data_IF_793294591992
#
_entry.id   IF_793294591992
#
_cell.length_a   1.000
_cell.length_b   1.000
_cell.length_c   1.000
_cell.angle_alpha   90.00
_cell.angle_beta   90.00
_cell.angle_gamma   90.00
#
_symmetry.space_group_name_H-M   'P 1'
#
loop_
_entity.id
_entity.type
_entity.pdbx_description
1 polymer ?
#
# COMPACT_ATOMS: atom_id res chain seq x y z
N UNK A 1 16.99 -6.62 -10.76
CA UNK A 1 15.71 -6.25 -10.37
C UNK A 1 15.46 -6.26 -8.53
N UNK A 2 15.16 -4.73 -8.51
CA UNK A 2 15.21 -4.15 -7.15
C UNK A 2 14.44 -2.81 -7.09
N UNK A 3 14.37 -2.10 -5.63
CA UNK A 3 13.98 -1.34 -5.08
C UNK A 3 14.13 -0.01 -6.57
N UNK A 4 14.91 0.02 -6.78
CA UNK A 4 15.44 1.05 -8.29
C UNK A 4 14.56 0.89 -9.18
N UNK A 5 14.72 0.11 -9.30
CA UNK A 5 13.49 -0.42 -11.14
C UNK A 5 12.35 -0.69 -10.81
N UNK A 6 11.99 -0.46 -9.80
CA UNK A 6 10.09 -0.10 -9.08
C UNK A 6 9.99 0.97 -9.40
N UNK A 7 10.94 1.81 -8.72
CA UNK A 7 10.95 3.79 -8.81
C UNK A 7 10.85 4.20 -9.77
N UNK A 8 12.19 3.50 -10.84
CA UNK A 8 11.91 3.83 -11.91
C UNK A 8 10.74 3.75 -12.86
N UNK A 9 10.00 3.12 -12.71
CA UNK A 9 8.67 2.18 -13.42
C UNK A 9 7.71 3.54 -13.15
N UNK A 10 7.99 3.65 -11.34
CA UNK A 10 6.87 4.67 -11.28
C UNK A 10 7.12 6.06 -11.56
N UNK A 11 8.09 6.37 -11.62
CA UNK A 11 8.82 7.69 -12.64
C UNK A 11 8.36 7.73 -13.92
N UNK A 12 8.61 6.69 -14.34
CA UNK A 12 7.82 6.42 -15.62
C UNK A 12 6.30 6.98 -16.02
N UNK A 13 5.69 6.11 -15.30
CA UNK A 13 4.51 6.49 -15.01
C UNK A 13 4.08 7.74 -14.87
N UNK A 14 4.33 7.95 -13.49
CA UNK A 14 4.13 9.23 -13.50
C UNK A 14 3.98 10.49 -14.32
N UNK A 15 5.52 10.43 -15.05
CA UNK A 15 5.45 11.66 -16.35
C UNK A 15 4.15 11.37 -17.25
N UNK A 16 3.79 10.16 -17.56
CA UNK A 16 2.94 9.82 -18.89
C UNK A 16 1.48 10.41 -17.87
N UNK A 17 1.26 10.08 -16.90
CA UNK A 17 0.22 9.91 -16.30
C UNK A 17 -0.07 11.66 -15.98
N UNK A 18 0.79 12.68 -15.63
CA UNK A 18 0.77 13.86 -14.91
C UNK A 18 0.37 14.60 -16.27
N UNK A 19 1.41 14.94 -17.60
CA UNK A 19 0.92 14.89 -19.12
C UNK A 19 -0.59 15.25 -19.32
N UNK A 20 -1.31 13.65 -19.09
CA UNK A 20 -2.14 12.96 -19.94
C UNK A 20 -3.45 14.20 -18.68
N UNK A 21 -3.25 14.07 -17.50
CA UNK A 21 -4.09 14.67 -16.67
C UNK A 21 -4.60 16.50 -16.74
N UNK A 22 -3.29 16.93 -17.01
CA UNK A 22 -3.20 18.52 -16.72
C UNK A 22 -3.85 18.80 -17.98
N UNK A 23 -3.22 17.59 -19.62
CA UNK A 23 -3.92 17.99 -20.86
C UNK A 23 -5.68 17.58 -20.30
N UNK A 24 -6.07 16.86 -19.76
CA UNK A 24 -7.64 16.74 -19.66
C UNK A 24 -8.43 17.60 -18.67
N UNK A 25 -7.81 18.16 -17.75
CA UNK A 25 -8.13 18.96 -16.55
C UNK A 25 -8.30 20.63 -17.56
N UNK A 26 -7.55 20.61 -18.19
CA UNK A 26 -7.44 22.10 -19.10
C UNK A 26 -8.23 22.01 -19.78
N UNK A 27 -8.69 21.17 -20.82
CA UNK A 27 -10.05 20.62 -21.93
C UNK A 27 -11.42 20.49 -21.48
N UNK A 28 -11.36 20.13 -20.37
CA UNK A 28 -12.67 19.99 -19.63
C UNK A 28 -13.51 20.72 -18.27
N UNK A 29 -12.95 20.89 -17.56
CA UNK A 29 -12.42 21.74 -16.59
C UNK A 29 -12.74 23.26 -16.37
N UNK A 30 -13.72 23.95 -15.76
CA UNK A 30 -13.44 25.61 -15.71
C UNK A 30 -12.29 25.94 -14.83
N UNK A 31 -11.99 25.33 -13.77
CA UNK A 31 -10.83 25.64 -12.66
C UNK A 31 -9.86 24.37 -12.59
N UNK A 32 -9.07 23.99 -13.75
CA UNK A 32 -8.30 22.92 -13.79
C UNK A 32 -6.73 22.83 -12.34
N UNK A 33 -6.81 23.91 -11.80
CA UNK A 33 -5.84 24.38 -10.81
C UNK A 33 -6.66 23.41 -9.64
N UNK A 34 -7.71 23.34 -9.47
CA UNK A 34 -8.52 23.05 -8.17
C UNK A 34 -8.75 21.40 -8.01
N UNK A 35 -8.06 20.47 -9.25
CA UNK A 35 -7.98 19.10 -8.90
C UNK A 35 -6.32 18.94 -8.84
N UNK A 36 -6.52 17.24 -8.40
CA UNK A 36 -4.94 16.68 -7.88
C UNK A 36 -5.23 15.68 -8.03
N UNK A 37 -4.17 14.57 -8.92
CA UNK A 37 -3.95 13.60 -9.02
C UNK A 37 -3.25 12.74 -8.23
N UNK A 38 -3.23 11.95 -7.20
CA UNK A 38 -2.42 11.57 -6.26
C UNK A 38 -2.43 9.92 -6.89
N UNK A 39 -0.99 8.92 -6.22
CA UNK A 39 -1.19 7.91 -6.39
C UNK A 39 -1.17 7.21 -4.28
N UNK A 40 -2.11 6.15 -4.30
CA UNK A 40 -2.15 5.43 -2.99
C UNK A 40 -1.99 4.04 -2.68
N UNK A 41 -1.45 3.64 -1.95
CA UNK A 41 -0.51 2.29 -1.72
C UNK A 41 0.25 1.91 -2.55
N UNK A 42 0.69 0.56 -2.31
CA UNK A 42 1.91 0.53 -3.73
C UNK A 42 2.51 1.40 -4.44
N UNK A 43 1.66 2.01 -5.40
CA UNK A 43 2.04 2.72 -5.92
C UNK A 43 2.42 4.19 -5.51
N UNK A 44 1.40 4.87 -4.47
CA UNK A 44 2.35 5.84 -3.57
C UNK A 44 3.24 5.60 -3.10
N UNK A 45 3.75 4.84 -2.47
CA UNK A 45 5.18 4.01 -1.97
C UNK A 45 6.14 4.65 -3.04
N UNK A 46 5.80 4.42 -4.42
CA UNK A 46 6.85 4.29 -5.56
C UNK A 46 7.19 2.72 -5.82
N UNK A 47 6.84 1.92 -5.13
CA UNK A 47 6.86 0.44 -5.40
C UNK A 47 6.09 -0.19 -5.81
N UNK A 48 5.99 -0.18 -7.35
CA UNK A 48 5.15 -0.29 -8.52
C UNK A 48 5.77 -1.80 -9.25
N UNK A 49 5.59 -2.69 -8.84
CA UNK A 49 5.66 -3.82 -9.61
C UNK A 49 5.22 -4.30 -11.20
N UNK A 50 5.67 -5.17 -12.01
CA UNK A 50 5.73 -4.63 -12.97
C UNK A 50 4.13 -5.23 -13.75
N UNK A 51 3.34 -6.57 -12.38
CA UNK A 51 1.92 -6.38 -13.29
C UNK A 51 1.05 -5.83 -12.32
N UNK A 52 1.21 -4.76 -11.20
CA UNK A 52 0.64 -4.14 -10.34
C UNK A 52 -0.67 -3.33 -10.73
N UNK A 53 -0.89 -3.02 -10.17
CA UNK A 53 -2.24 -2.19 -10.44
C UNK A 53 -1.88 -0.75 -10.00
N UNK A 54 -2.56 0.49 -10.72
CA UNK A 54 -2.00 1.68 -10.18
C UNK A 54 -3.58 2.37 -9.29
N UNK A 55 -3.08 2.72 -8.13
CA UNK A 55 -4.38 2.83 -7.09
C UNK A 55 -4.33 4.48 -7.40
N UNK A 56 -4.85 5.00 -7.95
CA UNK A 56 -5.09 6.45 -8.08
C UNK A 56 -6.22 7.18 -7.45
N UNK A 57 -6.36 8.38 -6.50
CA UNK A 57 -7.27 8.97 -5.55
C UNK A 57 -6.80 10.55 -6.81
N UNK A 58 -7.92 10.68 -7.27
CA UNK A 58 -7.98 11.89 -7.63
C UNK A 58 -9.43 13.22 -6.80
N UNK A 59 -8.42 13.93 -6.57
CA UNK A 59 -9.10 14.85 -5.59
C UNK A 59 -9.47 16.53 -6.37
N UNK A 60 -10.07 17.03 -5.84
CA UNK A 60 -11.32 18.07 -6.13
C UNK A 60 -11.69 18.71 -5.26
N UNK A 61 -12.44 20.21 -4.93
CA UNK A 61 -12.49 21.05 -3.90
C UNK A 61 -13.53 20.96 -4.12
N UNK A 62 -14.24 20.28 -4.70
CA UNK A 62 -15.88 20.36 -4.67
C UNK A 62 -16.72 21.69 -5.66
N UNK A 63 -15.92 22.79 -6.01
CA UNK A 63 -16.60 23.79 -6.96
C UNK A 63 -16.79 23.36 -7.98
N UNK A 64 -16.56 22.33 -8.57
CA UNK A 64 -16.86 21.97 -10.06
C UNK A 64 -18.22 21.21 -9.94
N UNK A 65 -19.43 21.54 -10.80
CA UNK A 65 -20.19 20.51 -11.26
C UNK A 65 -19.81 19.19 -11.55
N UNK A 66 -20.63 18.12 -10.98
CA UNK A 66 -20.37 16.58 -11.16
C UNK A 66 -20.40 16.53 -12.41
N UNK A 67 -21.14 17.05 -13.74
CA UNK A 67 -20.70 16.66 -14.71
C UNK A 67 -19.53 16.90 -15.35
N UNK A 68 -19.00 18.06 -14.99
CA UNK A 68 -17.90 18.40 -15.47
C UNK A 68 -16.68 17.43 -15.00
N UNK A 69 -16.79 17.21 -13.46
CA UNK A 69 -15.82 16.38 -13.21
C UNK A 69 -15.95 14.78 -14.00
N UNK A 70 -16.93 14.23 -14.02
CA UNK A 70 -16.91 12.59 -14.15
C UNK A 70 -16.58 12.68 -16.01
N UNK A 71 -16.94 14.05 -16.84
CA UNK A 71 -16.41 13.98 -18.28
C UNK A 71 -14.71 14.36 -18.27
N UNK A 72 -14.07 15.01 -17.36
CA UNK A 72 -12.93 14.79 -17.14
C UNK A 72 -12.50 13.61 -16.89
N UNK A 73 -12.96 13.19 -15.62
CA UNK A 73 -12.06 11.51 -15.20
C UNK A 73 -12.29 10.70 -16.37
N UNK A 74 -13.39 10.49 -17.14
CA UNK A 74 -13.84 9.50 -18.40
C UNK A 74 -12.88 10.05 -19.63
N UNK A 75 -12.62 11.06 -19.74
CA UNK A 75 -11.12 11.66 -20.84
C UNK A 75 -9.83 11.39 -20.55
N UNK A 76 -9.70 11.06 -18.96
CA UNK A 76 -8.27 11.06 -18.43
C UNK A 76 -8.57 9.38 -17.99
N UNK A 77 -9.10 8.67 -17.99
CA UNK A 77 -9.06 6.96 -17.88
C UNK A 77 -9.02 6.20 -18.83
N UNK A 78 -10.37 6.91 -19.67
CA UNK A 78 -10.42 5.72 -20.81
C UNK A 78 -9.74 5.76 -21.97
N UNK A 79 -8.30 6.29 -22.08
CA UNK A 79 -6.83 6.10 -22.92
C UNK A 79 -6.18 5.24 -22.34
N UNK A 80 -5.95 5.36 -21.05
CA UNK A 80 -5.21 4.55 -20.40
C UNK A 80 -5.72 3.11 -20.40
N UNK A 81 -6.54 2.64 -19.87
CA UNK A 81 -7.48 1.24 -20.25
C UNK A 81 -7.37 0.84 -21.09
N UNK A 82 -7.68 1.69 -22.36
CA UNK A 82 -7.04 1.35 -23.63
C UNK A 82 -5.70 0.82 -24.55
N UNK A 83 -4.74 1.26 -23.48
CA UNK A 83 -3.59 0.97 -23.71
C UNK A 83 -3.43 -0.43 -22.90
N UNK A 84 -4.01 -0.67 -21.93
CA UNK A 84 -4.06 -1.92 -20.75
C UNK A 84 -3.93 -1.68 -19.63
N UNK A 85 -3.51 -0.43 -19.28
CA UNK A 85 -3.51 -0.14 -17.64
C UNK A 85 -4.39 -0.66 -17.00
N UNK A 86 -4.05 -0.93 -16.13
CA UNK A 86 -4.93 -1.97 -14.38
C UNK A 86 -5.06 -0.97 -13.83
N UNK A 87 -5.89 0.11 -13.86
CA UNK A 87 -6.31 1.65 -12.39
C UNK A 87 -7.63 0.56 -11.70
N UNK A 88 -7.33 1.07 -10.80
CA UNK A 88 -8.40 1.37 -9.25
C UNK A 88 -8.20 2.87 -9.24
N UNK A 89 -9.57 3.52 -8.89
CA UNK A 89 -9.61 4.74 -8.93
C UNK A 89 -10.67 5.53 -8.47
N UNK A 90 -10.64 6.57 -7.47
CA UNK A 90 -11.43 6.97 -6.92
C UNK A 90 -11.77 8.38 -6.89
N UNK A 91 -12.74 9.13 -7.03
CA UNK A 91 -12.42 10.58 -7.01
C UNK A 91 -13.34 11.22 -6.09
N UNK A 92 -13.23 11.80 -5.16
CA UNK A 92 -13.48 12.46 -3.93
C UNK A 92 -13.05 13.86 -4.02
N UNK A 93 -13.47 14.26 -3.03
CA UNK A 93 -13.33 15.89 -1.75
C UNK A 93 -12.48 15.54 -0.61
N UNK A 94 -11.87 16.72 -0.23
CA UNK A 94 -10.67 16.12 1.03
C UNK A 94 -11.91 15.77 1.72
N UNK A 95 -12.98 16.76 2.58
CA UNK A 95 -14.05 16.12 2.93
C UNK A 95 -14.91 14.10 2.95
N UNK A 96 -14.93 14.02 1.65
CA UNK A 96 -15.48 13.07 1.42
C UNK A 96 -14.11 11.72 1.79
N UNK A 97 -13.05 11.94 1.38
CA UNK A 97 -11.95 10.91 1.81
C UNK A 97 -11.53 10.96 3.22
N UNK A 98 -11.93 12.06 3.93
CA UNK A 98 -11.57 11.76 5.48
C UNK A 98 -12.95 11.22 5.95
N UNK A 99 -14.10 11.16 5.43
CA UNK A 99 -14.98 10.67 5.96
C UNK A 99 -15.12 9.05 5.76
N UNK A 100 -14.56 8.62 4.38
CA UNK A 100 -14.49 7.14 4.10
C UNK A 100 -13.58 6.77 4.94
N UNK A 101 -12.62 7.15 4.82
CA UNK A 101 -11.01 6.61 5.86
C UNK A 101 -11.50 6.53 7.38
N UNK A 102 -12.18 6.99 7.66
CA UNK A 102 -12.71 6.61 8.83
C UNK A 102 -14.04 5.22 9.06
N UNK A 103 -14.31 4.87 8.07
CA UNK A 103 -15.21 3.73 7.74
C UNK A 103 -14.15 2.90 7.27
N UNK A 104 -13.20 2.67 6.50
CA UNK A 104 -12.64 1.41 5.83
C UNK A 104 -11.49 1.70 6.06
N UNK A 105 -10.95 0.88 6.73
CA UNK A 105 -9.00 0.39 6.93
C UNK A 105 -8.40 0.62 5.92
N UNK A 106 -8.65 0.07 4.64
CA UNK A 106 -7.94 -0.41 3.69
C UNK A 106 -7.55 1.05 2.92
N UNK A 107 -9.04 2.05 3.22
CA UNK A 107 -9.05 3.37 2.52
C UNK A 107 -7.59 4.24 3.53
N UNK A 108 -7.83 4.47 4.65
CA UNK A 108 -7.79 4.77 5.45
C UNK A 108 -6.01 4.13 5.62
N UNK A 109 -5.70 2.89 5.46
CA UNK A 109 -3.95 2.28 4.69
C UNK A 109 -2.97 2.86 3.62
N UNK A 110 -4.26 3.11 2.74
CA UNK A 110 -4.23 3.36 1.48
C UNK A 110 -3.04 4.92 1.22
N UNK A 111 -4.17 5.72 2.03
CA UNK A 111 -3.99 7.21 2.43
C UNK A 111 -2.90 7.56 3.27
N UNK A 112 -2.03 6.74 3.96
CA UNK A 112 -0.99 6.69 4.65
C UNK A 112 0.09 6.98 3.90
N UNK A 113 0.49 6.48 2.42
CA UNK A 113 1.15 5.97 1.52
C UNK A 113 0.62 7.40 0.13
N UNK A 114 0.14 8.48 0.37
CA UNK A 114 -0.59 9.23 -0.64
C UNK A 114 0.63 9.96 -1.01
N UNK A 115 0.94 9.89 -2.39
CA UNK A 115 1.94 10.77 -2.96
C UNK A 115 1.44 11.61 -4.34
N UNK A 116 1.82 13.08 -4.53
CA UNK A 116 1.25 13.55 -5.27
C UNK A 116 2.01 13.17 -6.57
N UNK A 117 0.83 13.59 -7.92
CA UNK A 117 1.55 13.22 -9.34
C UNK A 117 1.47 14.39 -9.98
N UNK A 118 -0.18 14.95 -9.93
CA UNK A 118 -0.16 16.35 -10.86
C UNK A 118 -1.42 17.21 -10.32
N UNK A 119 -1.50 18.43 -10.64
CA UNK A 119 -2.39 19.02 -10.26
C UNK A 119 -2.13 20.16 -9.30
N UNK A 120 -3.14 20.65 -8.20
CA UNK A 120 -2.79 20.80 -6.93
C UNK A 120 -2.28 20.44 -5.97
N UNK A 121 -1.21 20.52 -5.69
CA UNK A 121 0.06 20.03 -4.32
C UNK A 121 -0.70 19.91 -3.18
N UNK A 122 -1.13 21.24 -3.19
CA UNK A 122 -1.81 22.17 -1.73
C UNK A 122 -2.48 21.09 -1.43
N UNK A 123 -4.01 20.83 -2.23
CA UNK A 123 -4.79 20.22 -1.96
C UNK A 123 -4.40 18.51 -1.39
N UNK A 124 -3.50 17.89 -1.88
CA UNK A 124 -2.83 16.89 -1.95
C UNK A 124 -2.29 16.49 -0.70
N UNK A 125 -1.33 17.51 -0.26
CA UNK A 125 -0.45 17.65 1.04
C UNK A 125 -2.04 18.11 2.05
N UNK A 126 -2.56 18.46 2.19
CA UNK A 126 -3.71 18.47 3.26
C UNK A 126 -3.98 17.30 3.45
N UNK A 127 -4.85 16.37 2.21
CA UNK A 127 -5.17 15.15 2.24
C UNK A 127 -4.22 14.37 2.98
N UNK A 128 -3.22 14.28 2.98
CA UNK A 128 -2.13 13.38 3.13
C UNK A 128 -1.37 14.31 5.44
N UNK A 129 -1.55 15.07 5.13
CA UNK A 129 -1.68 15.60 7.06
C UNK A 129 -2.64 15.18 7.67
N UNK A 130 -3.93 15.21 7.28
CA UNK A 130 -5.14 15.05 7.44
C UNK A 130 -5.38 13.45 7.71
N UNK A 131 -5.12 12.61 6.71
CA UNK A 131 -4.97 11.22 6.74
C UNK A 131 -4.02 10.84 8.19
N UNK A 132 -2.50 11.07 8.28
CA UNK A 132 -1.91 11.14 8.64
C UNK A 132 -1.93 11.41 10.66
N UNK A 133 -2.69 12.59 10.27
CA UNK A 133 -3.10 13.36 11.96
C UNK A 133 -4.37 12.02 12.66
N UNK A 134 -5.56 12.21 11.56
CA UNK A 134 -6.42 11.07 11.80
C UNK A 134 -5.77 9.41 12.30
N UNK A 135 -5.28 9.02 11.36
CA UNK A 135 -4.37 7.81 11.67
C UNK A 135 -3.95 7.55 13.21
N UNK A 136 -3.19 8.61 13.58
CA UNK A 136 -2.75 9.03 14.92
C UNK A 136 -3.74 9.61 16.14
N UNK A 137 -4.76 9.92 15.73
CA UNK A 137 -5.59 10.42 17.01
C UNK A 137 -6.39 9.64 17.25
N UNK A 138 -6.62 8.99 16.28
CA UNK A 138 -7.81 7.61 16.06
C UNK A 138 -7.01 5.95 16.17
N UNK A 139 -5.78 6.24 16.67
CA UNK A 139 -5.23 4.84 16.55
C UNK A 139 -5.75 3.62 17.45
N UNK A 140 -6.42 4.13 19.09
CA UNK A 140 -7.16 3.04 19.60
C UNK A 140 -8.35 2.90 18.97
N UNK A 141 -8.67 3.05 17.71
CA UNK A 141 -9.63 2.82 16.70
C UNK A 141 -9.36 1.91 15.94
N UNK A 142 -7.98 2.22 15.16
CA UNK A 142 -7.73 1.75 13.95
C UNK A 142 -6.80 0.10 14.37
N UNK A 143 -5.96 0.16 14.86
CA UNK A 143 -5.38 -0.41 15.76
C UNK A 143 -5.89 -1.62 15.61
N UNK A 144 -7.07 -2.08 16.56
CA UNK A 144 -7.64 -3.54 16.70
C UNK A 144 -8.33 -3.86 15.46
N UNK A 145 -8.82 -2.94 14.45
CA UNK A 145 -9.44 -2.97 12.97
C UNK A 145 -8.47 -3.75 12.25
N UNK A 146 -6.98 -2.84 12.20
CA UNK A 146 -5.91 -3.79 11.62
C UNK A 146 -5.75 -4.71 12.05
N UNK A 147 -5.24 -5.31 13.22
CA UNK A 147 -5.67 -6.83 13.80
C UNK A 147 -6.19 -7.55 13.18
N UNK A 148 -7.44 -7.33 13.32
CA UNK A 148 -8.69 -7.89 12.70
C UNK A 148 -8.42 -8.25 11.61
N UNK A 149 -7.98 -7.70 10.33
CA UNK A 149 -7.38 -7.70 9.20
C UNK A 149 -6.20 -8.65 8.72
N UNK A 150 -5.63 -8.27 9.47
CA UNK A 150 -4.32 -9.02 9.56
C UNK A 150 -4.73 -10.82 9.96
N UNK A 151 -5.30 -10.79 11.34
CA UNK A 151 -5.49 -12.06 11.31
C UNK A 151 -7.37 -13.03 10.24
N UNK A 152 -8.38 -12.20 10.01
CA UNK A 152 -8.74 -12.86 8.88
C UNK A 152 -8.52 -13.09 7.35
N UNK A 153 -7.09 -12.63 6.90
CA UNK A 153 -6.07 -12.54 6.04
C UNK A 153 -5.33 -13.80 6.31
N UNK A 154 -4.76 -13.97 7.65
CA UNK A 154 -4.13 -15.26 7.75
C UNK A 154 -4.74 -16.42 7.69
N UNK A 155 -6.21 -16.43 8.11
CA UNK A 155 -6.64 -17.19 8.20
C UNK A 155 -7.57 -18.11 6.63
N UNK A 156 -7.46 -16.83 6.01
CA UNK A 156 -7.30 -17.04 3.87
C UNK A 156 -6.34 -17.21 3.40
N UNK A 157 -5.23 -16.97 3.72
CA UNK A 157 -3.99 -17.47 2.85
C UNK A 157 -3.05 -18.02 3.75
N UNK A 158 -3.47 -18.53 4.60
CA UNK A 158 -2.22 -18.71 5.68
C UNK A 158 -0.70 -18.31 5.71
N UNK A 159 0.19 -19.35 6.47
CA UNK A 159 1.63 -18.33 6.56
C UNK A 159 2.81 -18.85 5.56
N UNK A 160 3.57 -18.04 5.46
CA UNK A 160 4.34 -17.63 4.03
C UNK A 160 5.20 -19.21 4.39
N UNK A 161 5.98 -18.83 5.42
CA UNK A 161 6.89 -19.52 5.90
C UNK A 161 7.01 -21.07 5.96
N UNK A 162 5.55 -21.36 5.48
CA UNK A 162 5.06 -23.57 5.84
C UNK A 162 4.70 -23.56 4.52
N UNK A 163 3.96 -22.59 3.29
CA UNK A 163 3.44 -23.35 2.51
C UNK A 163 4.22 -23.48 1.57
N UNK A 164 4.23 -24.39 0.52
CA UNK A 164 5.01 -25.14 -0.54
C UNK A 164 4.68 -24.16 -1.60
N UNK A 165 3.61 -23.29 -1.74
CA UNK A 165 3.13 -22.55 -2.91
C UNK A 165 2.84 -21.30 -2.03
N UNK A 166 3.66 -20.16 -1.61
CA UNK A 166 2.99 -18.91 -0.49
C UNK A 166 2.66 -17.57 -1.66
N UNK A 167 1.95 -17.21 -1.31
CA UNK A 167 1.25 -15.92 -1.48
C UNK A 167 1.87 -14.98 -0.79
N UNK A 168 3.39 -14.48 -1.39
CA UNK A 168 3.93 -13.50 -0.98
C UNK A 168 3.29 -12.25 -0.59
N UNK A 169 2.20 -11.93 -0.93
CA UNK A 169 2.07 -10.41 -0.38
C UNK A 169 0.46 -10.61 0.85
N UNK A 170 -0.03 -11.72 0.57
CA UNK A 170 -1.59 -11.86 1.62
C UNK A 170 -0.99 -13.37 2.47
N UNK A 171 -0.60 -14.15 2.70
CA UNK A 171 0.40 -14.80 3.34
C UNK A 171 1.03 -13.86 5.09
N UNK A 172 0.85 -15.10 5.73
CA UNK A 172 1.25 -14.10 7.18
C UNK A 172 2.97 -14.25 6.89
N UNK A 173 3.47 -13.18 7.30
CA UNK A 173 4.95 -12.53 7.00
C UNK A 173 5.38 -11.85 5.64
N UNK A 174 4.45 -11.79 4.94
CA UNK A 174 4.42 -11.68 3.41
C UNK A 174 4.20 -10.09 3.44
N UNK A 175 3.94 -9.22 2.66
CA UNK A 175 5.02 -8.30 2.25
C UNK A 175 3.15 -6.77 2.81
N UNK A 176 2.03 -7.65 2.67
CA UNK A 176 1.15 -6.79 3.78
C UNK A 176 1.37 -6.53 5.28
N UNK A 177 2.24 -7.58 5.47
CA UNK A 177 2.31 -7.37 7.20
C UNK A 177 3.27 -6.56 6.78
N UNK A 178 4.37 -6.65 6.48
CA UNK A 178 5.31 -5.11 6.47
C UNK A 178 4.69 -4.02 6.56
N UNK A 179 3.57 -3.85 5.33
CA UNK A 179 2.95 -2.75 4.81
C UNK A 179 1.98 -2.69 6.14
N UNK A 180 1.60 -2.98 7.00
CA UNK A 180 0.72 -3.19 8.13
C UNK A 180 2.05 -2.52 9.53
N UNK A 181 2.96 -3.28 9.52
CA UNK A 181 4.42 -2.70 10.06
C UNK A 181 4.43 -1.00 10.21
N UNK A 182 4.25 -0.91 8.85
CA UNK A 182 4.60 0.50 8.85
C UNK A 182 3.77 1.67 9.47
N UNK A 183 2.11 1.15 9.01
CA UNK A 183 1.25 2.10 9.75
C UNK A 183 1.40 2.28 10.82
N UNK A 184 1.44 0.78 11.44
CA UNK A 184 1.47 0.84 13.34
C UNK A 184 2.74 1.77 13.62
N UNK A 185 4.01 1.91 12.85
CA UNK A 185 4.93 2.69 12.86
C UNK A 185 4.79 4.39 13.53
N UNK A 186 3.71 4.63 11.97
CA UNK A 186 3.21 5.84 11.46
C UNK A 186 1.66 6.28 12.87
N UNK A 187 1.07 5.39 13.44
CA UNK A 187 0.17 5.48 14.56
C UNK A 187 0.75 5.80 16.01
N UNK A 188 2.59 5.90 15.95
CA UNK A 188 3.57 6.46 17.17
C UNK A 188 2.44 5.25 18.35
N UNK A 189 1.93 3.99 18.15
CA UNK A 189 1.27 3.17 19.89
C UNK A 189 2.79 2.60 20.26
N UNK A 190 3.65 2.46 19.63
CA UNK A 190 4.93 2.18 20.07
C UNK A 190 6.39 2.08 19.36
N UNK A 191 7.60 2.58 19.01
CA UNK A 191 8.53 2.58 18.87
C UNK A 191 8.23 0.56 17.65
N UNK A 192 9.19 0.72 16.56
CA UNK A 192 8.98 0.36 15.69
C UNK A 192 10.46 -0.02 14.96
N UNK A 193 11.28 -0.34 14.71
CA UNK A 193 12.20 -0.15 13.65
C UNK A 193 12.14 -1.02 12.29
N UNK A 194 12.01 -0.99 11.28
CA UNK A 194 11.36 -1.43 9.89
C UNK A 194 12.80 -1.68 9.63
N UNK A 195 13.94 -1.45 9.35
CA UNK A 195 15.12 -2.05 9.62
C UNK A 195 15.66 -3.27 9.63
N UNK A 196 14.77 -4.04 10.69
CA UNK A 196 14.87 -5.16 10.54
C UNK A 196 14.52 -6.18 9.79
N UNK A 197 13.50 -5.38 9.13
CA UNK A 197 12.66 -6.38 7.85
C UNK A 197 12.86 -6.09 6.81
N UNK A 198 13.98 -5.14 6.60
CA UNK A 198 14.43 -4.27 5.29
C UNK A 198 15.08 -5.30 4.20
N UNK A 199 15.82 -6.24 4.57
CA UNK A 199 16.20 -7.50 4.21
C UNK A 199 15.10 -8.32 3.39
N UNK A 200 14.34 -8.53 4.46
CA UNK A 200 13.48 -9.42 4.08
C UNK A 200 12.34 -8.96 3.57
N UNK A 201 12.04 -7.86 3.32
CA UNK A 201 11.18 -7.04 2.42
C UNK A 201 11.37 -7.13 1.07
N UNK A 202 13.16 -6.63 0.57
CA UNK A 202 13.99 -6.33 -0.80
C UNK A 202 13.93 -8.00 -1.06
N UNK A 203 13.73 -9.08 -0.54
CA UNK A 203 13.75 -10.34 -0.75
C UNK A 203 12.49 -10.88 -1.54
N UNK A 204 11.57 -10.77 -0.72
CA UNK A 204 10.12 -10.74 -1.09
C UNK A 204 9.94 -10.20 -2.40
N UNK A 205 9.91 -8.80 -1.73
CA UNK A 205 9.80 -8.32 -2.90
C UNK A 205 9.75 -8.30 -4.39
N UNK A 206 11.80 -9.00 -4.68
CA UNK A 206 12.33 -9.01 -5.54
C UNK A 206 11.98 -10.57 -6.53
N UNK A 207 11.47 -11.74 -5.47
CA UNK A 207 10.61 -12.74 -5.93
C UNK A 207 9.52 -11.97 -6.56
N UNK A 208 9.09 -11.23 -5.94
CA UNK A 208 7.49 -10.85 -6.19
C UNK A 208 7.98 -10.18 -7.81
N UNK A 209 8.71 -9.29 -8.33
CA UNK A 209 8.93 -9.14 -9.78
C UNK A 209 9.48 -9.32 -10.43
N UNK A 210 10.36 -10.73 -10.14
CA UNK A 210 10.51 -11.91 -11.52
C UNK A 210 9.52 -12.61 -11.20
N UNK A 211 8.61 -12.66 -10.67
CA UNK A 211 7.34 -13.73 -10.61
C UNK A 211 6.47 -12.94 -11.51
N UNK A 212 6.38 -11.69 -11.64
CA UNK A 212 5.49 -10.81 -12.29
C UNK A 212 6.08 -10.27 -13.68
N UNK A 213 7.26 -10.37 -14.17
CA UNK A 213 8.31 -9.81 -15.41
C UNK A 213 7.70 -10.94 -16.33
N UNK A 214 7.51 -11.88 -16.27
CA UNK A 214 7.18 -13.06 -17.43
C UNK A 214 5.78 -13.22 -17.97
N UNK A 215 4.85 -12.47 -16.68
CA UNK A 215 3.74 -12.68 -17.00
C UNK A 215 2.27 -11.67 -16.37
N UNK A 216 1.81 -10.95 -17.22
CA UNK A 216 1.19 -9.91 -16.82
C UNK A 216 -0.34 -9.90 -16.06
N UNK A 217 -0.96 -11.72 -16.34
CA UNK A 217 -1.95 -11.75 -15.38
C UNK A 217 -1.10 -12.85 -13.85
N UNK A 218 -0.01 -12.78 -14.03
CA UNK A 218 0.51 -13.21 -12.37
C UNK A 218 0.03 -12.92 -11.58
N UNK A 219 -0.12 -14.47 -10.27
CA UNK A 219 -0.70 -13.84 -9.07
C UNK A 219 0.52 -13.53 -8.24
N UNK A 220 0.66 -13.43 -6.81
CA UNK A 220 1.31 -13.01 -5.79
C UNK A 220 1.97 -14.28 -5.55
N UNK A 221 1.10 -15.34 -6.01
CA UNK A 221 1.03 -16.78 -5.49
C UNK A 221 2.66 -17.49 -6.26
N UNK A 222 3.42 -18.00 -5.41
CA UNK A 222 4.73 -18.66 -5.61
C UNK A 222 4.36 -20.02 -6.54
N UNK A 223 4.04 -20.68 -7.22
CA UNK A 223 3.75 -21.84 -7.69
C UNK A 223 5.09 -22.49 -7.88
N UNK A 224 4.76 -24.33 -7.72
CA UNK A 224 6.29 -25.19 -7.08
C UNK A 224 6.50 -24.76 -8.75
N UNK A 225 5.85 -24.70 -9.90
CA UNK A 225 6.79 -24.77 -11.03
C UNK A 225 7.39 -23.68 -11.97
N UNK A 226 7.14 -22.34 -10.61
CA UNK A 226 7.70 -20.70 -10.80
C UNK A 226 9.27 -21.44 -10.41
N UNK A 227 8.86 -21.68 -9.05
CA UNK A 227 10.21 -22.18 -8.05
C UNK A 227 11.66 -22.07 -9.14
N UNK A 228 11.62 -22.67 -9.31
CA UNK A 228 13.56 -22.91 -10.23
C UNK A 228 13.66 -22.28 -10.79
N UNK A 229 12.51 -21.47 -11.91
CA UNK A 229 13.27 -20.27 -12.91
C UNK A 229 13.07 -18.71 -12.05
N UNK A 230 12.11 -18.95 -10.78
CA UNK A 230 12.46 -17.56 -10.22
C UNK A 230 13.73 -17.52 -9.18
N UNK A 231 14.56 -18.55 -8.29
CA UNK A 231 15.70 -19.09 -7.83
C UNK A 231 16.60 -19.23 -9.02
N UNK A 232 16.50 -19.43 -10.16
CA UNK A 232 18.00 -19.21 -11.15
C UNK A 232 18.51 -17.29 -11.42
N UNK A 233 16.99 -16.65 -11.50
CA UNK A 233 16.74 -15.56 -11.82
C UNK A 233 17.41 -14.87 -11.00
N UNK A 234 17.17 -15.36 -10.15
CA UNK A 234 17.61 -14.75 -8.40
C UNK A 234 19.30 -14.85 -7.55
N UNK A 235 19.57 -16.25 -8.73
CA UNK A 235 21.02 -16.76 -8.86
C UNK A 235 21.30 -17.19 -7.56
N UNK A 236 19.94 -18.01 -7.00
CA UNK A 236 20.00 -19.01 -6.13
C UNK A 236 20.59 -20.39 -6.99
N UNK A 237 20.58 -21.41 -5.95
CA UNK A 237 21.07 -22.98 -6.48
C UNK A 237 20.26 -23.72 -7.21
N UNK A 238 19.21 -23.39 -6.53
CA UNK A 238 18.05 -24.52 -6.90
C UNK A 238 16.86 -23.56 -5.49
N UNK A 239 15.47 -24.43 -6.32
CA UNK A 239 14.47 -24.11 -5.79
C UNK A 239 13.78 -24.12 -3.86
N UNK A 240 14.67 -24.90 -2.82
CA UNK A 240 15.09 -25.78 -2.15
C UNK A 240 15.79 -24.20 -1.26
N UNK A 241 16.77 -23.99 -2.01
CA UNK A 241 17.57 -22.35 -1.28
C UNK A 241 17.23 -21.17 -1.26
N UNK A 242 16.05 -21.02 -2.58
CA UNK A 242 15.00 -19.91 -2.21
C UNK A 242 13.96 -20.32 -1.77
N UNK A 243 13.33 -21.00 -1.53
CA UNK A 243 12.45 -20.96 -0.58
C UNK A 243 12.45 -21.35 1.19
N UNK A 244 14.02 -21.34 1.50
CA UNK A 244 14.71 -21.24 2.30
C UNK A 244 14.51 -19.89 3.02
N UNK A 245 15.44 -19.27 2.03
CA UNK A 245 15.55 -17.90 2.54
C UNK A 245 13.84 -17.12 2.85
N UNK A 246 13.24 -17.73 1.58
CA UNK A 246 11.78 -16.76 1.38
C UNK A 246 11.15 -17.07 3.06
N UNK A 247 11.46 -18.65 3.42
CA UNK A 247 10.93 -18.78 5.08
C UNK A 247 11.59 -17.99 5.76
N UNK A 248 12.66 -17.77 5.83
CA UNK A 248 13.30 -16.82 7.03
C UNK A 248 12.66 -15.79 6.68
N UNK A 249 13.22 -14.70 6.02
CA UNK A 249 12.25 -13.51 5.77
C UNK A 249 10.92 -13.78 6.45
N UNK A 250 9.82 -14.80 5.62
CA UNK A 250 8.16 -14.39 6.22
C UNK A 250 8.77 -14.51 7.77
N UNK A 251 9.33 -15.43 8.37
CA UNK A 251 9.71 -15.56 9.84
C UNK A 251 10.08 -14.24 10.84
N UNK A 252 11.41 -13.87 9.76
CA UNK A 252 11.68 -12.39 10.54
C UNK A 252 10.43 -10.79 10.20
N UNK A 253 9.82 -11.19 9.29
CA UNK A 253 8.61 -10.14 9.70
C UNK A 253 7.38 -10.77 10.64
N UNK A 254 7.15 -12.12 10.84
CA UNK A 254 6.05 -12.68 11.41
C UNK A 254 6.37 -12.04 13.05
N UNK A 255 8.20 -12.39 13.42
CA UNK A 255 8.09 -12.41 14.84
C UNK A 255 8.33 -10.89 15.01
N UNK A 256 8.58 -9.98 14.02
CA UNK A 256 8.77 -8.62 13.88
C UNK A 256 7.26 -8.13 14.37
N UNK A 257 5.87 -8.58 14.25
CA UNK A 257 4.49 -8.16 13.74
C UNK A 257 4.04 -8.60 15.27
N UNK A 258 4.54 -10.00 15.46
CA UNK A 258 4.02 -10.50 17.18
C UNK A 258 4.80 -9.71 18.12
N UNK A 259 6.00 -9.59 18.15
CA UNK A 259 6.78 -8.35 18.95
C UNK A 259 6.15 -6.94 19.46
N UNK A 260 5.35 -6.56 18.43
CA UNK A 260 5.01 -5.60 17.85
C UNK A 260 3.77 -5.48 18.59
N UNK A 261 2.44 -6.58 18.18
CA UNK A 261 1.23 -6.68 18.92
C UNK A 261 1.78 -6.79 20.50
N UNK A 262 2.64 -7.73 20.94
CA UNK A 262 2.92 -8.02 22.30
C UNK A 262 3.24 -6.66 23.18
N UNK A 263 3.87 -5.50 22.63
CA UNK A 263 4.39 -4.18 23.19
C UNK A 263 3.26 -3.24 23.23
N UNK A 264 2.11 -3.25 22.02
CA UNK A 264 0.96 -2.89 22.05
C UNK A 264 0.52 -2.90 22.96
N UNK A 265 0.21 -4.35 23.56
CA UNK A 265 -0.99 -4.86 24.29
C UNK A 265 -0.69 -4.47 25.77
N UNK A 266 0.49 -4.35 26.14
CA UNK A 266 1.62 -4.39 27.10
C UNK A 266 1.50 -2.81 27.84
N UNK A 267 1.38 -1.96 27.10
CA UNK A 267 1.28 -0.40 27.46
C UNK A 267 0.00 -0.05 27.26
N UNK A 268 -1.23 -0.55 26.58
CA UNK A 268 -2.49 -0.80 26.41
C UNK A 268 -2.90 -0.46 28.14
N UNK A 269 -2.15 -1.65 28.62
CA UNK A 269 -2.82 -1.89 29.76
C UNK A 269 -2.49 -1.57 31.08
N UNK A 270 -1.09 -0.87 31.02
CA UNK A 270 -0.76 0.60 31.99
C UNK A 270 -1.43 1.39 31.66
N UNK A 271 -2.41 2.26 30.45
CA UNK A 271 -3.24 3.22 30.66
C UNK A 271 -4.54 2.62 31.36
N UNK A 272 -4.84 1.42 31.69
CA UNK A 272 -6.24 1.07 31.99
C UNK A 272 -5.84 1.16 33.69
N UNK A 273 -4.93 0.51 34.22
CA UNK A 273 -4.62 0.81 35.76
C UNK A 273 -4.37 2.07 36.21
N UNK A 274 -3.89 3.02 35.27
CA UNK A 274 -3.50 4.50 35.44
C UNK A 274 -5.18 4.94 35.80
N UNK A 275 -5.96 4.92 34.73
CA UNK A 275 -7.47 5.24 35.00
C UNK A 275 -8.23 4.84 36.50
N UNK A 276 -7.92 4.19 36.90
CA UNK A 276 -8.32 3.41 37.96
C UNK A 276 -7.93 3.97 38.99
N UNK A 277 -6.77 4.54 39.07
CA UNK A 277 -6.41 5.11 40.46
C UNK A 277 -6.68 6.68 40.83
N UNK A 278 -6.46 7.40 39.45
CA UNK A 278 -7.37 8.86 39.20
C UNK A 278 -8.81 8.99 39.49
N UNK A 279 -9.53 7.72 39.98
CA UNK A 279 -11.01 7.65 40.62
C UNK A 279 -11.34 7.60 41.54
N UNK A 280 -10.28 7.43 42.51
CA UNK A 280 -10.34 7.06 44.11
C UNK A 280 -10.04 8.26 45.01
#
# INVERSE_FOLDING_TARGET
MGTRERRDRSNQIDKALRVSFLKCANEHLSRPELVSLTAVGGYGRGELAPASDLDLLILHNGSEKSELISAFVNAFLYPLWDQGLVIDHSVRTRSETREIATQDIRVALGLLDLRHIAGDSQLSSQVATDALEDWRKNKDKFLPKLRKSIQDREVRSGELAFLLEPDLKEARGGLRDINALRAIELSGAVPISLARVAESEALISNVRDVLHGDNPKSRDQLLLTEQDRVAFTLGFSDADALMLEVAKAARAVDYLMDLTWHRIDSTGGKSWFNRRKNQR
#
